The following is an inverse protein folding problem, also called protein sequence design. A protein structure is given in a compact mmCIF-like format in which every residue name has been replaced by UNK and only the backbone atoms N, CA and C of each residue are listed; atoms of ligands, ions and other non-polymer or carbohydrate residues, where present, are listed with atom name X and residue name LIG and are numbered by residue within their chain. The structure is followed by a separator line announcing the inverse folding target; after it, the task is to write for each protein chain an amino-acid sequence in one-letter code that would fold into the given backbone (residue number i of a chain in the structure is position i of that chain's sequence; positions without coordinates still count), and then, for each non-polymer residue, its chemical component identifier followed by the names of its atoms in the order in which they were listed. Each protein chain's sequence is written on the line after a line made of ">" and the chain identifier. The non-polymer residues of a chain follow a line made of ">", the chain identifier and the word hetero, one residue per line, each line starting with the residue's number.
data_IF_129533789261
#
_entry.id   IF_129533789261
#
_cell.length_a   1.000
_cell.length_b   1.000
_cell.length_c   1.000
_cell.angle_alpha   90.00
_cell.angle_beta   90.00
_cell.angle_gamma   90.00
#
_symmetry.space_group_name_H-M   'P 1'
#
loop_
_entity.id
_entity.type
_entity.pdbx_description
1 polymer ?
#
# COMPACT_ATOMS: atom_id res chain seq x y z
N UNK A 1 72.57 45.11 -20.67
CA UNK A 1 71.85 46.03 -21.23
C UNK A 1 71.03 45.44 -21.44
N UNK A 2 69.61 45.16 -21.38
CA UNK A 2 67.98 44.90 -22.32
C UNK A 2 67.43 44.32 -21.05
N UNK A 3 66.35 45.35 -21.06
CA UNK A 3 65.23 45.65 -19.95
C UNK A 3 64.74 44.45 -20.53
N UNK A 4 63.95 43.28 -19.22
CA UNK A 4 62.73 42.42 -20.01
C UNK A 4 61.35 43.17 -19.12
N UNK A 5 60.19 43.69 -19.97
CA UNK A 5 59.60 44.12 -19.23
C UNK A 5 58.27 42.73 -19.28
N UNK A 6 57.72 42.63 -17.56
CA UNK A 6 56.63 41.44 -17.64
C UNK A 6 55.71 42.44 -17.67
N UNK A 7 54.65 41.68 -18.21
CA UNK A 7 53.50 41.33 -18.38
C UNK A 7 52.45 40.84 -17.79
N UNK A 8 51.97 40.75 -16.95
CA UNK A 8 51.23 40.09 -16.07
C UNK A 8 50.04 40.28 -16.20
N UNK A 9 49.53 38.94 -16.73
CA UNK A 9 47.85 38.71 -16.94
C UNK A 9 47.11 38.27 -15.47
N UNK A 10 46.61 39.19 -15.56
CA UNK A 10 45.41 39.48 -14.38
C UNK A 10 44.10 38.28 -14.82
N UNK A 11 43.88 36.73 -14.43
CA UNK A 11 42.73 36.30 -14.78
C UNK A 11 41.64 36.78 -13.77
N UNK A 12 40.67 37.18 -14.30
CA UNK A 12 39.57 37.32 -13.66
C UNK A 12 39.28 36.06 -12.89
N UNK A 13 38.44 36.42 -11.58
CA UNK A 13 37.84 35.23 -10.84
C UNK A 13 36.36 34.91 -11.88
N UNK A 14 36.63 33.89 -12.35
CA UNK A 14 35.06 32.64 -12.87
C UNK A 14 34.29 32.42 -11.61
N UNK A 15 32.84 33.18 -12.37
CA UNK A 15 32.15 33.20 -11.02
C UNK A 15 30.87 31.98 -11.20
N UNK A 16 31.41 31.01 -10.11
CA UNK A 16 30.76 29.95 -10.12
C UNK A 16 29.33 30.25 -10.47
N UNK A 17 28.42 29.56 -11.59
CA UNK A 17 27.08 29.70 -11.49
C UNK A 17 26.24 29.32 -10.10
N UNK A 18 25.63 29.64 -9.66
CA UNK A 18 24.66 29.64 -8.15
C UNK A 18 24.24 28.07 -8.51
N UNK A 19 24.14 27.49 -7.43
CA UNK A 19 23.42 26.56 -7.38
C UNK A 19 22.30 26.01 -7.84
N UNK A 20 21.74 25.99 -8.71
CA UNK A 20 20.19 25.52 -9.44
C UNK A 20 19.60 24.78 -7.69
N UNK A 21 18.91 26.11 -6.95
CA UNK A 21 17.87 25.57 -6.40
C UNK A 21 16.88 24.38 -6.79
N UNK A 22 17.51 23.07 -6.28
CA UNK A 22 16.86 21.74 -6.87
C UNK A 22 15.28 21.96 -6.58
N UNK A 23 14.27 21.95 -7.32
CA UNK A 23 13.07 21.93 -7.31
C UNK A 23 12.94 20.91 -6.00
N UNK A 24 12.88 20.61 -4.74
CA UNK A 24 12.02 19.82 -4.12
C UNK A 24 11.34 18.73 -4.31
N UNK A 25 11.56 17.91 -4.64
CA UNK A 25 11.10 16.42 -5.27
C UNK A 25 9.76 16.06 -4.34
N UNK A 26 8.73 16.11 -4.72
CA UNK A 26 7.43 15.56 -3.61
C UNK A 26 7.78 14.30 -3.45
N UNK A 27 7.69 14.09 -2.37
CA UNK A 27 7.73 12.86 -1.81
C UNK A 27 7.17 11.67 -2.42
N UNK A 28 7.71 11.25 -2.27
CA UNK A 28 7.03 9.53 -3.08
C UNK A 28 6.81 8.12 -1.43
N UNK A 29 5.37 7.90 -2.28
CA UNK A 29 5.00 6.97 -1.35
C UNK A 29 4.71 5.63 -2.04
N UNK A 30 4.93 4.45 -1.80
CA UNK A 30 4.48 3.08 -2.09
C UNK A 30 3.38 2.51 -1.46
N UNK A 31 2.72 1.93 -2.27
CA UNK A 31 2.08 0.97 -1.35
C UNK A 31 1.78 0.04 -2.39
N UNK A 32 1.21 -1.36 -1.80
CA UNK A 32 1.34 -2.99 -2.34
C UNK A 32 0.11 -3.28 -1.69
N UNK A 33 -0.81 -3.92 -2.53
CA UNK A 33 -1.56 -4.65 -2.11
C UNK A 33 -1.96 -6.15 -2.93
N UNK A 34 -2.01 -6.86 -2.27
CA UNK A 34 -2.08 -8.46 -2.64
C UNK A 34 -3.88 -8.61 -3.58
N UNK A 35 -3.93 -8.95 -5.01
CA UNK A 35 -4.88 -9.89 -5.44
C UNK A 35 -5.76 -10.71 -4.80
N UNK A 36 -5.84 -10.76 -3.46
CA UNK A 36 -6.49 -12.15 -2.52
C UNK A 36 -8.30 -11.89 -2.64
N UNK A 37 -8.66 -11.39 -3.75
CA UNK A 37 -10.36 -11.55 -3.87
C UNK A 37 -10.58 -10.42 -3.70
N UNK A 38 -12.01 -9.72 -3.84
CA UNK A 38 -12.71 -8.59 -3.31
C UNK A 38 -12.32 -8.02 -2.49
N UNK A 39 -12.40 -6.84 -2.19
CA UNK A 39 -12.03 -5.90 -1.13
C UNK A 39 -13.10 -5.79 -0.16
N UNK A 40 -13.30 -5.74 1.10
CA UNK A 40 -13.67 -5.40 2.04
C UNK A 40 -13.94 -3.99 2.35
N UNK A 41 -15.36 -3.53 2.89
CA UNK A 41 -14.82 -2.02 3.57
C UNK A 41 -13.91 -1.84 4.67
N UNK A 42 -13.59 -2.86 5.37
CA UNK A 42 -12.68 -2.55 6.04
C UNK A 42 -11.18 -2.22 5.52
N UNK A 43 -10.71 -3.44 4.24
CA UNK A 43 -9.37 -2.85 3.02
C UNK A 43 -9.69 -0.83 3.01
N UNK A 44 -10.91 -0.85 2.34
CA UNK A 44 -11.66 0.64 1.90
C UNK A 44 -11.62 1.60 3.14
N UNK A 45 -11.41 1.23 4.17
CA UNK A 45 -11.37 2.37 5.18
C UNK A 45 -9.78 2.18 6.10
N UNK A 46 -9.51 1.16 6.25
CA UNK A 46 -8.28 1.16 6.80
C UNK A 46 -7.00 1.44 6.03
N UNK A 47 -7.24 1.35 4.45
CA UNK A 47 -6.36 1.82 3.76
C UNK A 47 -6.75 2.39 2.40
N UNK A 48 -7.59 2.20 1.54
CA UNK A 48 -7.26 2.80 -0.21
C UNK A 48 -7.98 4.36 0.05
N UNK A 49 -8.95 4.71 1.24
CA UNK A 49 -9.57 5.98 1.26
C UNK A 49 -8.21 7.10 1.71
N UNK A 50 -7.23 6.33 2.41
CA UNK A 50 -6.14 6.88 2.49
C UNK A 50 -5.38 6.79 1.42
N UNK A 51 -4.81 6.70 0.54
CA UNK A 51 -4.29 6.72 -1.04
C UNK A 51 -4.85 7.75 -1.49
N UNK A 52 -6.08 7.40 -1.67
CA UNK A 52 -7.39 8.08 -2.73
C UNK A 52 -6.50 9.89 -2.02
N UNK A 53 -6.77 9.93 -0.68
CA UNK A 53 -6.78 11.78 -0.75
C UNK A 53 -5.08 12.14 -0.70
N UNK A 54 -3.72 11.05 0.19
CA UNK A 54 -2.69 11.07 -0.42
C UNK A 54 -1.91 11.36 -1.62
N UNK A 55 -2.48 11.26 -2.33
CA UNK A 55 -2.35 10.89 -4.20
C UNK A 55 -2.33 12.63 -4.69
N UNK A 56 -2.86 13.65 -3.99
CA UNK A 56 -3.05 14.94 -4.46
C UNK A 56 -1.95 15.56 -3.59
N UNK A 57 -1.50 15.24 -3.04
CA UNK A 57 -0.21 15.78 -2.06
C UNK A 57 0.88 15.16 -2.41
N UNK A 58 0.99 13.62 -2.44
CA UNK A 58 2.23 12.44 -3.06
C UNK A 58 2.65 12.70 -3.92
N UNK A 59 3.23 12.33 -4.58
CA UNK A 59 3.78 11.07 -5.28
C UNK A 59 3.68 9.59 -5.23
N UNK A 60 2.17 9.02 -5.66
CA UNK A 60 1.54 7.83 -4.98
C UNK A 60 2.05 6.63 -6.23
N UNK A 61 2.22 5.90 -5.48
CA UNK A 61 2.82 4.79 -6.20
C UNK A 61 1.81 3.59 -5.71
N UNK A 62 0.83 2.77 -6.50
CA UNK A 62 0.08 1.73 -6.22
C UNK A 62 0.36 -0.15 -6.45
N UNK A 63 1.16 -0.52 -6.47
CA UNK A 63 1.28 -1.84 -7.08
C UNK A 63 0.46 -2.81 -7.00
N UNK A 64 -0.34 -3.50 -7.24
CA UNK A 64 -0.48 -4.52 -7.26
C UNK A 64 0.05 -5.87 -7.45
N UNK A 65 0.26 -6.65 -6.36
CA UNK A 65 1.65 -6.96 -6.16
C UNK A 65 0.96 -8.93 -5.90
N UNK A 66 0.95 -8.88 -7.50
CA UNK A 66 0.95 -10.32 -7.84
C UNK A 66 1.98 -11.18 -7.55
N UNK A 67 3.03 -11.14 -7.42
CA UNK A 67 4.04 -12.27 -7.63
C UNK A 67 4.12 -13.10 -6.19
N UNK A 68 4.03 -11.68 -5.00
CA UNK A 68 3.41 -12.02 -3.96
C UNK A 68 2.37 -12.59 -3.34
N UNK A 69 1.26 -13.00 -4.29
CA UNK A 69 0.21 -13.76 -4.27
C UNK A 69 0.60 -15.20 -4.20
N UNK A 70 1.54 -15.78 -5.27
CA UNK A 70 2.47 -17.03 -5.88
C UNK A 70 2.78 -17.86 -4.49
N UNK A 71 3.16 -16.74 -3.63
CA UNK A 71 3.69 -17.74 -2.18
C UNK A 71 2.86 -18.14 -1.23
N UNK A 72 1.75 -18.74 -2.41
CA UNK A 72 0.49 -19.66 -1.52
C UNK A 72 -0.18 -20.28 -2.92
N UNK A 73 -0.98 -21.36 -3.12
CA UNK A 73 -1.28 -22.35 -3.38
C UNK A 73 -2.13 -21.13 -4.44
N UNK A 74 -2.41 -21.64 -5.78
CA UNK A 74 -3.26 -20.57 -6.61
C UNK A 74 -3.78 -20.90 -7.47
N UNK A 75 -4.35 -20.70 -8.31
CA UNK A 75 -5.46 -21.04 -9.59
C UNK A 75 -4.78 -19.71 -10.72
N UNK A 76 -3.97 -20.05 -11.87
CA UNK A 76 -3.73 -19.20 -13.11
C UNK A 76 -4.63 -18.04 -13.42
N UNK A 77 -6.03 -18.61 -13.88
CA UNK A 77 -6.58 -18.07 -14.01
C UNK A 77 -7.38 -16.70 -12.98
N UNK A 78 -7.77 -17.76 -11.86
CA UNK A 78 -8.32 -16.92 -11.07
C UNK A 78 -7.13 -15.63 -11.05
N UNK A 79 -5.97 -15.77 -10.43
CA UNK A 79 -5.00 -15.03 -10.01
C UNK A 79 -5.24 -13.77 -11.35
N UNK A 80 -5.09 -13.68 -12.13
CA UNK A 80 -5.41 -13.49 -13.17
C UNK A 80 -6.80 -12.05 -13.50
N UNK A 81 -8.11 -12.79 -12.75
CA UNK A 81 -8.88 -12.30 -13.01
C UNK A 81 -9.33 -11.46 -11.39
N UNK A 82 -8.52 -11.91 -10.41
CA UNK A 82 -8.59 -11.44 -8.92
C UNK A 82 -7.41 -9.88 -9.53
N UNK A 83 -6.65 -9.64 -10.16
CA UNK A 83 -5.88 -8.78 -10.35
C UNK A 83 -6.39 -7.82 -10.97
N UNK A 84 -7.19 -8.00 -11.89
CA UNK A 84 -8.39 -7.36 -12.96
C UNK A 84 -9.59 -6.42 -11.92
N UNK A 85 -10.04 -7.19 -11.08
CA UNK A 85 -10.90 -7.17 -10.08
C UNK A 85 -10.51 -6.01 -9.43
N UNK A 86 -9.30 -6.40 -8.70
CA UNK A 86 -8.41 -5.60 -7.66
C UNK A 86 -8.34 -3.76 -8.25
N UNK A 87 -8.03 -3.78 -9.61
CA UNK A 87 -7.56 -3.04 -10.26
C UNK A 87 -9.20 -2.09 -10.83
N UNK A 88 -9.46 -2.81 -10.91
CA UNK A 88 -10.99 -1.82 -11.17
C UNK A 88 -11.28 -1.13 -9.77
N UNK A 89 -11.57 -2.24 -8.95
CA UNK A 89 -11.94 -2.04 -7.38
C UNK A 89 -11.25 -0.71 -6.67
N UNK A 90 -10.30 -0.50 -6.96
CA UNK A 90 -9.00 0.63 -6.65
C UNK A 90 -9.51 2.06 -7.03
N UNK A 91 -9.57 2.07 -8.54
CA UNK A 91 -9.92 3.23 -9.48
C UNK A 91 -11.62 3.57 -9.30
N UNK A 92 -12.29 2.76 -8.97
CA UNK A 92 -14.01 3.20 -8.49
C UNK A 92 -13.35 3.39 -7.47
N UNK A 93 -12.76 3.28 -6.09
CA UNK A 93 -12.49 3.58 -4.98
C UNK A 93 -11.79 5.31 -5.09
N UNK A 94 -11.46 5.93 -6.35
CA UNK A 94 -10.72 7.04 -6.37
C UNK A 94 -9.66 6.92 -6.93
N UNK A 95 -8.59 6.57 -7.14
CA UNK A 95 -7.67 6.19 -7.49
C UNK A 95 -7.67 6.85 -8.97
N UNK A 96 -6.67 7.83 -9.08
CA UNK A 96 -7.15 8.71 -10.13
C UNK A 96 -5.47 8.25 -11.02
N UNK A 97 -5.55 7.27 -11.92
CA UNK A 97 -4.21 7.10 -12.68
C UNK A 97 -3.64 8.45 -13.13
N UNK A 98 -3.92 9.30 -13.25
CA UNK A 98 -3.39 10.30 -13.78
C UNK A 98 -2.41 11.36 -12.80
N UNK A 99 -3.42 11.03 -11.56
CA UNK A 99 -2.26 11.21 -10.31
C UNK A 99 -1.60 10.32 -9.93
N UNK A 100 -1.62 9.12 -9.74
CA UNK A 100 -1.05 8.24 -9.33
C UNK A 100 -0.81 7.03 -10.16
N UNK A 101 0.61 6.72 -9.58
CA UNK A 101 0.54 5.25 -10.75
C UNK A 101 0.25 3.96 -9.98
N UNK A 102 -0.82 3.07 -10.96
CA UNK A 102 -1.35 2.16 -10.32
C UNK A 102 -0.65 0.82 -11.99
N UNK A 103 -0.34 -0.09 -11.22
CA UNK A 103 0.09 -1.42 -12.12
C UNK A 103 0.21 -2.29 -11.52
N UNK A 104 0.72 -3.49 -12.49
CA UNK A 104 0.91 -4.66 -11.94
C UNK A 104 2.45 -5.10 -11.62
N UNK A 105 2.64 -5.74 -10.18
CA UNK A 105 4.06 -5.91 -10.19
C UNK A 105 4.98 -6.60 -10.97
N UNK A 106 4.34 -7.78 -11.74
CA UNK A 106 4.84 -8.62 -12.52
C UNK A 106 5.21 -8.35 -14.21
N UNK A 107 4.66 -6.98 -14.38
CA UNK A 107 4.67 -6.18 -15.91
C UNK A 107 5.93 -5.23 -15.73
N UNK A 108 6.45 -5.08 -14.16
CA UNK A 108 8.14 -4.38 -13.95
C UNK A 108 9.05 -5.65 -13.67
N UNK A 109 9.84 -6.05 -14.33
CA UNK A 109 11.09 -7.30 -13.75
C UNK A 109 11.81 -6.84 -13.23
N UNK A 110 12.13 -5.63 -13.37
CA UNK A 110 13.04 -4.94 -12.50
C UNK A 110 13.13 -5.41 -10.67
N UNK A 111 11.50 -5.29 -10.27
CA UNK A 111 11.53 -6.14 -9.25
C UNK A 111 12.29 -7.16 -8.68
N UNK A 112 12.24 -8.25 -9.94
CA UNK A 112 12.59 -9.80 -9.61
C UNK A 112 14.61 -9.60 -9.52
N UNK A 113 14.72 -8.94 -10.36
CA UNK A 113 16.53 -8.47 -10.58
C UNK A 113 16.89 -7.94 -9.22
N UNK A 114 15.72 -6.94 -8.84
CA UNK A 114 16.75 -6.30 -7.60
C UNK A 114 16.34 -6.88 -6.42
N UNK A 115 15.32 -7.69 -6.38
CA UNK A 115 14.97 -8.89 -5.47
C UNK A 115 16.64 -10.23 -5.62
N UNK A 116 16.74 -10.27 -6.64
CA UNK A 116 17.95 -11.21 -6.56
C UNK A 116 19.27 -10.65 -6.11
N UNK A 117 19.38 -9.63 -6.41
CA UNK A 117 20.73 -8.28 -6.03
C UNK A 117 20.66 -8.38 -4.38
N UNK A 118 19.27 -8.09 -4.26
CA UNK A 118 19.50 -7.69 -2.46
C UNK A 118 19.22 -9.30 -2.12
N UNK A 119 18.93 -10.07 -2.15
CA UNK A 119 19.14 -11.62 -1.61
C UNK A 119 20.60 -11.99 -0.91
N UNK A 120 21.73 -11.52 -2.04
CA UNK A 120 22.91 -11.35 -1.62
C UNK A 120 23.09 -10.62 -0.69
N UNK A 121 22.84 -9.60 -0.19
CA UNK A 121 22.86 -8.49 0.79
C UNK A 121 22.01 -8.87 2.48
N UNK A 122 20.91 -9.95 2.29
CA UNK A 122 20.17 -10.40 3.21
C UNK A 122 20.42 -11.35 4.33
N UNK A 123 20.62 -11.39 5.36
CA UNK A 123 21.40 -12.31 5.96
C UNK A 123 19.97 -13.62 6.20
N UNK A 124 20.87 -14.50 5.96
CA UNK A 124 19.73 -15.98 6.59
C UNK A 124 18.68 -15.99 7.73
N UNK A 125 19.45 -15.47 8.68
CA UNK A 125 19.16 -15.58 10.18
C UNK A 125 17.64 -14.31 10.19
N UNK A 126 17.97 -13.18 9.50
CA UNK A 126 16.79 -12.26 9.24
C UNK A 126 16.31 -12.43 8.50
N UNK A 127 15.31 -13.32 7.79
CA UNK A 127 14.32 -13.72 6.62
C UNK A 127 14.20 -14.95 7.90
N UNK A 128 14.39 -16.05 8.86
CA UNK A 128 14.31 -16.61 9.57
C UNK A 128 13.84 -16.04 10.91
N UNK A 129 13.50 -14.99 11.07
CA UNK A 129 13.11 -14.48 12.29
C UNK A 129 12.20 -13.54 11.62
N UNK A 130 11.30 -13.35 10.63
CA UNK A 130 10.26 -12.81 10.04
C UNK A 130 9.05 -13.68 10.74
N UNK A 131 8.09 -12.64 11.41
CA UNK A 131 7.20 -13.38 12.00
C UNK A 131 6.42 -14.13 11.42
N UNK A 132 5.73 -13.95 10.03
CA UNK A 132 4.73 -14.40 8.88
C UNK A 132 5.48 -15.70 8.58
N UNK A 133 6.60 -16.13 8.45
CA UNK A 133 7.59 -17.03 8.09
C UNK A 133 7.58 -18.57 9.01
N UNK A 134 7.46 -17.70 10.56
CA UNK A 134 7.02 -18.52 11.89
C UNK A 134 5.85 -18.70 11.81
N UNK A 135 4.88 -18.39 11.67
CA UNK A 135 3.74 -18.49 11.96
C UNK A 135 2.89 -19.74 10.74
N UNK A 136 3.50 -19.23 9.53
CA UNK A 136 2.87 -19.94 8.59
C UNK A 136 3.93 -21.32 8.47
N UNK A 137 5.14 -20.98 8.23
CA UNK A 137 6.39 -21.89 7.80
C UNK A 137 6.45 -22.89 8.77
N UNK A 138 6.37 -22.93 10.05
CA UNK A 138 6.89 -23.57 10.98
C UNK A 138 6.14 -25.13 10.75
N UNK A 139 7.24 -25.86 10.41
CA UNK A 139 7.05 -27.10 10.65
C UNK A 139 6.32 -27.73 9.20
N UNK A 140 6.21 -27.17 8.16
CA UNK A 140 5.53 -27.88 7.15
C UNK A 140 6.91 -27.79 6.01
N UNK A 141 7.40 -28.96 5.41
CA UNK A 141 8.55 -28.84 4.64
C UNK A 141 7.85 -28.62 3.09
N UNK A 142 6.67 -29.04 3.12
CA UNK A 142 6.61 -28.13 1.82
C UNK A 142 5.85 -26.82 1.33
N UNK A 143 6.48 -25.62 2.27
CA UNK A 143 6.17 -24.64 2.08
C UNK A 143 6.83 -24.06 1.42
N UNK A 144 7.28 -23.72 0.02
CA UNK A 144 7.75 -23.20 -0.74
C UNK A 144 8.57 -22.01 -0.55
N UNK A 145 10.04 -22.34 -0.76
CA UNK A 145 11.14 -20.96 -0.83
C UNK A 145 10.24 -19.31 -0.74
N UNK A 146 9.22 -19.13 -2.01
CA UNK A 146 8.95 -17.70 -1.84
C UNK A 146 8.62 -17.43 -0.84
N UNK A 147 7.82 -18.16 -0.05
CA UNK A 147 7.35 -17.54 1.50
C UNK A 147 8.93 -17.24 2.63
N UNK A 148 9.77 -17.59 2.01
CA UNK A 148 10.93 -17.39 3.03
C UNK A 148 11.27 -16.02 2.63
N UNK A 149 11.56 -15.62 1.08
CA UNK A 149 12.39 -14.60 0.54
C UNK A 149 11.32 -13.70 0.02
N UNK A 150 9.66 -14.00 0.33
CA UNK A 150 8.84 -12.47 -0.01
C UNK A 150 9.55 -11.21 0.67
N UNK A 151 10.65 -11.39 1.75
CA UNK A 151 10.22 -10.26 2.41
C UNK A 151 11.87 -9.20 1.69
N UNK A 152 12.39 -9.97 0.66
CA UNK A 152 13.30 -9.36 -0.13
C UNK A 152 12.33 -8.65 -1.21
N UNK A 153 11.57 -9.48 -1.65
CA UNK A 153 10.84 -8.77 -2.82
C UNK A 153 10.20 -8.00 -2.43
N UNK A 154 9.55 -7.73 -1.32
CA UNK A 154 8.90 -6.40 -0.71
C UNK A 154 9.94 -5.35 -0.60
N UNK A 155 11.34 -5.74 -0.39
CA UNK A 155 12.20 -4.61 0.29
C UNK A 155 12.76 -4.06 -1.47
N UNK A 156 12.64 -4.79 -2.17
CA UNK A 156 12.85 -4.41 -3.87
C UNK A 156 11.55 -3.43 -4.07
N UNK A 157 10.41 -4.12 -3.96
CA UNK A 157 9.16 -3.61 -4.92
C UNK A 157 9.38 -1.54 -4.15
N UNK A 158 9.98 -1.51 -2.58
CA UNK A 158 9.92 -0.27 -2.01
C UNK A 158 11.15 0.71 -2.48
N UNK A 159 12.36 0.38 -2.29
CA UNK A 159 13.46 0.43 -2.84
C UNK A 159 13.56 1.23 -4.47
N UNK A 160 13.57 0.36 -5.00
CA UNK A 160 13.30 0.51 -6.64
C UNK A 160 12.81 1.67 -6.81
N UNK A 161 11.52 2.36 -6.53
CA UNK A 161 11.03 3.63 -6.90
C UNK A 161 11.91 4.76 -6.03
N UNK A 162 12.56 5.04 -5.34
CA UNK A 162 13.20 5.87 -3.99
C UNK A 162 12.30 6.03 -3.35
N UNK A 163 11.37 5.47 -2.46
CA UNK A 163 10.49 5.78 -1.82
C UNK A 163 10.83 6.20 -0.62
N UNK A 164 10.00 7.03 -0.30
CA UNK A 164 10.02 8.45 1.41
C UNK A 164 9.61 7.73 2.54
N UNK A 165 8.50 6.90 2.21
CA UNK A 165 7.35 6.64 3.07
C UNK A 165 6.45 5.39 3.11
N UNK A 166 6.47 4.20 3.11
CA UNK A 166 5.24 3.19 3.28
C UNK A 166 4.39 3.55 3.99
N UNK A 167 2.66 3.35 3.56
CA UNK A 167 1.74 3.62 4.88
C UNK A 167 1.26 2.14 4.60
N UNK A 168 1.52 1.77 6.20
CA UNK A 168 1.20 0.41 6.73
C UNK A 168 0.96 0.27 7.89
N UNK A 169 -0.10 -1.40 8.29
CA UNK A 169 -0.23 -1.08 9.66
C UNK A 169 0.70 -2.02 10.37
N UNK A 170 0.46 -1.92 11.69
CA UNK A 170 1.97 -2.24 12.91
C UNK A 170 2.17 -3.51 12.71
N UNK A 171 1.62 -4.21 11.76
CA UNK A 171 1.70 -5.69 11.29
C UNK A 171 2.66 -5.54 10.30
N UNK A 172 3.43 -4.78 9.57
CA UNK A 172 4.33 -4.52 8.81
C UNK A 172 5.56 -3.83 8.43
N UNK A 173 5.94 -3.57 10.36
CA UNK A 173 6.77 -2.74 10.61
C UNK A 173 8.02 -3.11 10.63
N UNK A 174 8.20 -4.68 10.85
CA UNK A 174 9.28 -5.50 10.80
C UNK A 174 9.51 -5.87 9.57
N UNK A 175 9.04 -5.76 8.49
CA UNK A 175 8.96 -5.69 6.43
C UNK A 175 9.48 -4.47 6.46
N UNK A 176 9.20 -3.35 6.73
CA UNK A 176 9.91 -1.80 6.82
C UNK A 176 11.18 -1.91 7.12
N UNK A 177 11.55 -2.42 8.38
CA UNK A 177 12.97 -2.40 9.48
C UNK A 177 13.63 -3.31 8.48
N UNK A 178 13.40 -4.58 8.15
CA UNK A 178 14.29 -5.40 6.90
C UNK A 178 14.69 -4.35 5.89
N UNK A 179 13.73 -3.79 5.21
CA UNK A 179 13.75 -2.84 3.91
C UNK A 179 15.08 -1.97 3.95
N UNK A 180 14.87 -1.24 5.19
CA UNK A 180 15.41 -0.22 5.66
C UNK A 180 17.24 -0.73 6.07
N UNK A 181 17.40 -1.94 6.93
CA UNK A 181 18.62 -2.64 6.95
C UNK A 181 19.19 -3.21 5.64
N UNK A 182 18.64 -3.73 5.07
CA UNK A 182 19.24 -4.13 3.17
C UNK A 182 19.57 -2.53 2.56
N UNK A 183 18.55 -1.76 2.62
CA UNK A 183 19.02 -0.97 1.80
C UNK A 183 20.52 -0.04 2.25
N UNK A 184 20.15 -0.02 3.89
CA UNK A 184 21.33 0.77 4.43
C UNK A 184 22.72 -0.01 4.34
N UNK A 185 22.79 -1.50 4.46
CA UNK A 185 23.72 -2.34 3.93
C UNK A 185 24.46 -1.99 2.83
N UNK A 186 23.67 -2.40 1.96
CA UNK A 186 23.39 -1.81 0.29
C UNK A 186 24.35 -0.62 0.00
N UNK A 187 23.90 0.37 0.56
CA UNK A 187 24.63 1.52 0.30
C UNK A 187 25.84 1.86 1.13
N UNK A 188 26.53 1.20 2.06
CA UNK A 188 27.53 1.10 2.66
C UNK A 188 28.01 0.22 2.32
N UNK A 189 27.76 -0.90 1.11
CA UNK A 189 28.60 -1.48 0.91
C UNK A 189 28.88 -1.00 -0.58
N UNK A 190 28.72 -0.20 -1.45
CA UNK A 190 28.29 0.07 -3.15
C UNK A 190 28.24 1.65 -2.84
N UNK A 191 28.21 2.27 -2.44
CA UNK A 191 27.86 3.94 -2.19
C UNK A 191 26.24 4.11 -2.52
N UNK A 192 26.10 5.29 -1.98
CA UNK A 192 24.66 5.96 -2.03
C UNK A 192 23.93 5.45 -2.93
N UNK A 193 22.99 4.71 -2.96
CA UNK A 193 22.42 4.42 -4.46
C UNK A 193 20.81 4.28 -3.44
N UNK A 194 20.59 4.14 -2.70
CA UNK A 194 18.74 3.61 -2.41
C UNK A 194 18.41 4.56 -1.16
N UNK A 195 16.78 5.49 -1.33
CA UNK A 195 16.44 5.88 -0.62
C UNK A 195 16.32 5.41 0.57
N UNK A 196 16.83 5.58 2.16
CA UNK A 196 16.29 4.92 3.21
C UNK A 196 14.83 5.03 3.30
N UNK A 197 13.39 4.38 3.18
CA UNK A 197 12.40 4.53 3.29
C UNK A 197 11.98 4.49 5.06
N UNK A 198 11.11 5.59 5.35
CA UNK A 198 10.30 5.40 6.47
C UNK A 198 8.91 5.05 6.47
N UNK A 199 8.67 4.33 7.79
CA UNK A 199 7.23 3.69 7.88
C UNK A 199 5.92 4.42 8.26
N UNK A 200 5.56 4.59 7.76
CA UNK A 200 4.28 5.51 7.74
C UNK A 200 3.19 5.00 8.38
N UNK A 201 3.44 4.68 9.88
CA UNK A 201 2.50 4.10 10.63
C UNK A 201 1.29 4.97 10.94
N UNK A 202 0.13 4.72 11.10
CA UNK A 202 -0.88 5.66 11.05
C UNK A 202 -1.45 5.83 12.76
N UNK A 203 -1.39 6.28 13.13
CA UNK A 203 -1.80 6.16 14.96
C UNK A 203 -2.85 5.94 15.17
N UNK A 204 -3.74 6.38 14.62
CA UNK A 204 -5.13 6.34 14.35
C UNK A 204 -6.16 5.72 12.85
N UNK A 205 -5.53 4.82 12.67
CA UNK A 205 -5.92 3.88 11.40
C UNK A 205 -7.18 3.61 11.51
N UNK A 206 -8.20 3.65 10.85
CA UNK A 206 -9.60 2.60 11.58
C UNK A 206 -8.73 0.92 11.59
N UNK A 207 -8.85 0.23 12.29
CA UNK A 207 -8.98 -1.06 12.38
C UNK A 207 -9.75 -0.93 12.40
N UNK A 208 -10.42 -1.63 11.34
CA UNK A 208 -11.63 -1.88 11.36
C UNK A 208 -12.14 -3.39 12.18
N UNK A 209 -13.07 -3.56 12.78
CA UNK A 209 -13.18 -4.67 13.50
C UNK A 209 -14.10 -5.81 12.54
N UNK A 210 -14.33 -7.24 13.13
CA UNK A 210 -15.53 -8.20 12.45
C UNK A 210 -16.75 -7.79 13.29
N UNK A 211 -17.80 -8.07 12.41
CA UNK A 211 -18.97 -7.51 12.55
C UNK A 211 -19.40 -8.32 13.19
N UNK A 212 -19.07 -9.54 13.49
CA UNK A 212 -19.67 -10.84 14.21
C UNK A 212 -18.41 -10.76 15.61
N UNK A 213 -17.34 -10.82 15.42
CA UNK A 213 -16.33 -10.55 16.89
C UNK A 213 -15.51 -9.30 16.59
N UNK A 214 -15.93 -8.39 17.57
CA UNK A 214 -15.34 -6.88 17.31
C UNK A 214 -14.03 -7.39 18.27
N UNK A 215 -13.34 -8.10 18.78
CA UNK A 215 -12.30 -8.97 19.41
C UNK A 215 -10.99 -8.82 17.82
N UNK A 216 -11.31 -9.27 16.77
CA UNK A 216 -10.80 -9.72 15.51
C UNK A 216 -11.30 -8.41 14.51
N UNK A 217 -9.65 -8.62 13.69
CA UNK A 217 -10.01 -7.86 12.84
C UNK A 217 -11.10 -8.48 11.28
N UNK A 218 -11.62 -6.82 10.54
CA UNK A 218 -12.23 -7.74 9.55
C UNK A 218 -11.50 -8.48 8.50
N UNK A 219 -12.10 -9.36 7.84
CA UNK A 219 -11.23 -10.76 7.11
C UNK A 219 -12.12 -11.57 6.57
N UNK A 220 -12.15 -11.35 5.24
CA UNK A 220 -12.77 -12.84 4.67
C UNK A 220 -12.65 -13.97 4.64
N UNK A 221 -11.70 -14.35 5.55
CA UNK A 221 -11.29 -15.76 6.24
C UNK A 221 -12.35 -16.03 7.35
N UNK A 222 -12.88 -14.83 8.28
CA UNK A 222 -13.53 -14.99 9.39
C UNK A 222 -15.26 -15.63 9.00
N UNK A 223 -15.22 -15.59 7.40
CA UNK A 223 -16.80 -16.07 6.76
C UNK A 223 -17.92 -14.90 6.64
N UNK A 224 -18.67 -14.92 5.57
CA UNK A 224 -19.33 -13.73 5.41
C UNK A 224 -20.05 -13.10 6.10
N UNK A 225 -20.52 -13.41 7.43
CA UNK A 225 -20.94 -12.79 8.65
C UNK A 225 -19.86 -11.55 9.50
N UNK A 226 -18.52 -11.55 8.95
CA UNK A 226 -17.46 -11.26 9.96
C UNK A 226 -17.23 -9.69 9.05
N UNK A 227 -17.57 -9.62 7.52
CA UNK A 227 -17.44 -8.19 7.34
C UNK A 227 -18.08 -7.87 5.76
N UNK A 228 -18.40 -6.76 5.35
CA UNK A 228 -19.23 -6.07 4.13
C UNK A 228 -17.67 -6.72 2.77
N UNK A 229 -18.50 -6.69 2.23
CA UNK A 229 -18.01 -7.17 0.68
C UNK A 229 -18.05 -5.73 -0.23
N UNK A 230 -17.27 -5.16 -1.44
CA UNK A 230 -17.63 -4.00 -1.81
C UNK A 230 -18.48 -4.22 -2.84
N UNK A 231 -19.43 -5.88 -3.19
CA UNK A 231 -20.01 -6.23 -4.01
C UNK A 231 -21.73 -6.77 -3.47
N UNK A 232 -21.67 -6.20 -2.02
CA UNK A 232 -22.74 -6.59 -0.93
C UNK A 232 -23.81 -5.74 -2.04
N UNK A 233 -25.44 -6.24 -1.68
CA UNK A 233 -25.90 -5.81 -2.26
C UNK A 233 -26.77 -4.65 -1.38
N UNK A 234 -27.43 -3.79 -1.34
CA UNK A 234 -27.93 -2.87 -0.26
C UNK A 234 -28.84 -4.04 0.77
N UNK A 235 -29.31 -4.37 0.74
CA UNK A 235 -29.86 -5.39 1.09
C UNK A 235 -28.96 -6.55 2.30
N UNK A 236 -27.92 -7.19 1.58
CA UNK A 236 -27.14 -7.61 2.14
C UNK A 236 -26.42 -7.32 3.57
N UNK A 237 -25.73 -6.14 2.58
CA UNK A 237 -25.43 -4.54 3.98
C UNK A 237 -26.41 -4.66 5.01
N UNK A 238 -27.61 -4.43 4.97
CA UNK A 238 -28.76 -4.04 5.83
C UNK A 238 -28.78 -5.33 6.61
N UNK A 239 -28.74 -6.33 5.98
CA UNK A 239 -28.53 -7.68 6.61
C UNK A 239 -27.48 -7.84 7.71
N UNK A 240 -26.48 -7.75 6.91
CA UNK A 240 -25.45 -7.48 8.31
C UNK A 240 -24.98 -6.67 9.17
N UNK A 241 -24.87 -5.67 8.95
CA UNK A 241 -25.09 -4.39 9.89
C UNK A 241 -26.23 -5.01 10.99
N UNK A 242 -27.88 -5.35 10.39
CA UNK A 242 -28.69 -5.46 11.48
C UNK A 242 -28.14 -6.71 12.85
N UNK A 243 -27.55 -7.92 11.87
CA UNK A 243 -26.63 -9.24 12.54
C UNK A 243 -25.74 -8.76 13.39
N UNK A 244 -24.85 -7.54 13.18
CA UNK A 244 -23.79 -7.29 13.75
C UNK A 244 -23.97 -7.55 15.02
N UNK A 245 -22.76 -7.77 15.99
CA UNK A 245 -22.87 -8.03 17.62
C UNK A 245 -22.99 -6.34 18.18
N UNK A 246 -23.39 -6.44 19.16
CA UNK A 246 -23.44 -5.35 19.73
C UNK A 246 -23.28 -5.82 21.55
N UNK A 247 -22.48 -4.60 22.44
CA UNK A 247 -22.60 -4.66 23.67
C UNK A 247 -23.42 -4.97 24.49
N UNK A 248 -23.51 -5.42 25.58
CA UNK A 248 -24.31 -4.68 26.85
C UNK A 248 -24.94 -3.78 27.34
N UNK A 249 -26.16 -3.42 27.02
CA UNK A 249 -26.82 -2.28 27.41
C UNK A 249 -27.56 -1.24 26.19
N UNK A 250 -27.85 -0.29 26.45
CA UNK A 250 -28.63 0.56 25.50
C UNK A 250 -27.96 1.61 24.86
N UNK A 251 -26.55 2.08 25.26
CA UNK A 251 -26.02 3.15 25.32
C UNK A 251 -25.21 3.39 23.97
N UNK A 252 -25.11 4.36 23.03
CA UNK A 252 -24.86 4.11 22.03
C UNK A 252 -23.01 4.77 21.73
N UNK A 253 -22.23 4.69 22.65
CA UNK A 253 -21.01 4.99 23.18
C UNK A 253 -19.73 4.35 22.38
N UNK A 254 -18.85 5.19 22.39
CA UNK A 254 -17.66 4.54 22.19
C UNK A 254 -16.54 4.21 22.55
N UNK A 255 -16.51 3.70 23.85
CA UNK A 255 -16.02 3.30 24.89
C UNK A 255 -14.63 2.22 25.08
N UNK A 256 -14.35 1.62 25.67
CA UNK A 256 -13.44 0.29 25.49
C UNK A 256 -14.01 -0.87 26.13
N UNK A 257 -14.56 -0.53 26.84
CA UNK A 257 -15.69 -1.94 27.42
C UNK A 257 -17.03 -1.79 26.54
N UNK A 258 -16.97 -0.95 25.29
CA UNK A 258 -18.32 -1.44 24.40
C UNK A 258 -17.47 -1.71 22.80
N UNK A 259 -16.41 -2.81 22.77
CA UNK A 259 -15.82 -2.85 21.17
C UNK A 259 -16.75 -3.23 20.01
N UNK A 260 -17.90 -3.58 20.28
CA UNK A 260 -18.72 -3.46 19.78
C UNK A 260 -19.52 -2.60 18.97
N UNK A 261 -19.85 -1.50 19.60
CA UNK A 261 -20.07 -0.21 19.80
C UNK A 261 -19.47 0.83 19.30
N UNK A 262 -18.03 0.76 19.55
CA UNK A 262 -16.87 1.60 19.37
C UNK A 262 -16.56 0.80 18.08
N UNK A 263 -16.70 -0.13 17.00
CA UNK A 263 -16.25 -0.54 16.12
C UNK A 263 -17.46 0.28 15.06
N UNK A 264 -18.54 -0.16 15.49
CA UNK A 264 -20.04 0.34 14.86
C UNK A 264 -19.66 2.12 14.57
N UNK A 265 -19.64 2.77 15.73
CA UNK A 265 -19.43 3.99 15.68
C UNK A 265 -18.08 4.80 14.69
N UNK A 266 -16.93 3.60 14.98
CA UNK A 266 -15.99 4.04 13.94
C UNK A 266 -15.97 3.75 12.40
N UNK A 267 -16.98 2.98 11.84
CA UNK A 267 -17.52 2.65 10.93
C UNK A 267 -17.98 3.85 10.09
N UNK A 268 -18.99 4.30 10.93
CA UNK A 268 -19.61 5.36 10.79
C UNK A 268 -19.61 6.45 10.29
N UNK A 269 -18.74 6.98 11.47
CA UNK A 269 -17.60 8.19 11.50
C UNK A 269 -16.98 7.94 10.27
N UNK A 270 -16.09 6.95 9.78
CA UNK A 270 -15.38 6.70 8.48
C UNK A 270 -16.05 7.11 7.22
N UNK A 271 -17.52 6.34 7.35
CA UNK A 271 -18.12 6.65 5.95
C UNK A 271 -18.71 8.23 5.71
N UNK A 272 -19.35 8.92 7.43
CA UNK A 272 -19.78 9.75 6.95
C UNK A 272 -18.82 11.14 7.05
N UNK A 273 -17.37 11.10 7.68
CA UNK A 273 -17.02 12.26 8.25
C UNK A 273 -16.90 12.92 9.10
N UNK A 274 -18.27 12.43 9.81
CA UNK A 274 -19.01 13.09 11.16
C UNK A 274 -17.79 12.39 12.32
N UNK A 275 -17.53 13.34 13.21
CA UNK A 275 -16.68 13.17 14.22
C UNK A 275 -17.76 11.94 15.28
N UNK A 276 -17.36 11.16 16.17
CA UNK A 276 -17.16 9.94 16.83
C UNK A 276 -18.49 10.99 18.29
N UNK A 277 -17.97 11.97 18.35
CA UNK A 277 -18.68 12.57 19.53
C UNK A 277 -19.77 13.04 19.52
N UNK A 278 -19.71 13.81 17.88
CA UNK A 278 -21.21 14.35 17.35
C UNK A 278 -22.37 13.04 17.21
N UNK A 279 -21.92 11.65 16.36
CA UNK A 279 -22.47 10.63 16.63
C UNK A 279 -23.28 9.88 17.78
N UNK A 280 -22.43 9.98 18.88
CA UNK A 280 -22.90 9.85 19.90
C UNK A 280 -23.76 10.73 20.55
N UNK A 281 -23.69 12.00 20.55
CA UNK A 281 -24.72 12.81 21.11
C UNK A 281 -26.10 12.75 20.09
N UNK A 282 -25.87 12.69 18.72
CA UNK A 282 -27.41 12.13 17.94
C UNK A 282 -28.22 11.27 18.58
N UNK A 283 -27.14 10.06 19.24
CA UNK A 283 -27.81 8.85 19.66
C UNK A 283 -28.02 8.44 21.02
N UNK A 284 -28.48 9.90 21.64
CA UNK A 284 -28.89 9.37 23.39
C UNK A 284 -30.52 9.30 23.14
N UNK A 285 -30.70 7.91 23.71
CA UNK A 285 -31.67 7.94 24.55
C UNK A 285 -32.53 7.34 22.98
N UNK A 286 -31.53 6.59 22.19
CA UNK A 286 -31.71 6.09 20.78
C UNK A 286 -31.05 4.82 20.75
N UNK A 287 -32.33 3.53 20.47
CA UNK A 287 -31.66 2.35 20.54
C UNK A 287 -31.53 1.83 19.52
N UNK A 288 -30.23 0.69 19.39
CA UNK A 288 -29.24 -0.03 18.72
C UNK A 288 -29.75 -0.15 17.64
N UNK A 289 -31.18 -0.47 17.06
CA UNK A 289 -31.60 -1.03 16.12
C UNK A 289 -32.25 0.25 15.21
N UNK A 290 -32.57 1.17 15.32
CA UNK A 290 -32.26 2.42 14.98
C UNK A 290 -31.01 3.15 14.69
N UNK A 291 -29.78 2.90 15.53
CA UNK A 291 -28.93 2.81 15.40
C UNK A 291 -28.18 2.36 13.75
N UNK A 292 -28.49 1.03 14.25
CA UNK A 292 -27.97 0.16 12.77
C UNK A 292 -28.68 0.17 11.41
N UNK A 293 -29.55 0.57 11.62
CA UNK A 293 -30.61 1.30 10.48
C UNK A 293 -29.82 2.12 9.53
N UNK A 294 -29.51 3.61 10.67
CA UNK A 294 -29.01 4.64 10.09
C UNK A 294 -27.40 4.33 9.64
N UNK A 295 -26.94 3.53 9.99
CA UNK A 295 -25.30 3.15 10.16
C UNK A 295 -25.81 2.32 8.35
N UNK A 296 -26.36 1.15 8.30
CA UNK A 296 -26.73 0.99 7.00
C UNK A 296 -26.95 1.43 5.74
N UNK A 297 -27.90 2.64 5.99
CA UNK A 297 -28.59 3.06 5.03
C UNK A 297 -26.81 4.53 4.11
N UNK A 298 -26.58 4.56 5.76
CA UNK A 298 -24.88 5.78 5.05
C UNK A 298 -23.85 4.94 4.63
N UNK A 299 -23.38 3.77 4.91
CA UNK A 299 -22.93 2.13 4.31
C UNK A 299 -23.09 2.26 2.78
N UNK A 300 -24.52 2.85 2.36
CA UNK A 300 -24.87 2.07 1.23
C UNK A 300 -25.19 3.45 0.17
N UNK A 301 -25.55 4.38 0.69
CA UNK A 301 -25.22 6.01 0.25
C UNK A 301 -23.90 6.49 -0.43
N UNK A 302 -23.01 5.70 0.51
CA UNK A 302 -21.46 6.14 0.33
C UNK A 302 -20.81 5.14 -0.43
N UNK A 303 -21.56 3.44 -0.67
CA UNK A 303 -20.84 2.55 -1.41
C UNK A 303 -21.51 2.27 -2.74
N UNK A 304 -22.61 3.21 -3.08
CA UNK A 304 -23.73 3.58 -4.28
C UNK A 304 -22.63 3.91 -5.46
N UNK A 305 -22.02 5.15 -5.41
CA UNK A 305 -21.35 5.50 -6.78
C UNK A 305 -19.76 4.67 -7.40
N UNK A 306 -19.34 3.73 -6.14
CA UNK A 306 -17.94 3.18 -6.02
C UNK A 306 -18.37 2.22 -6.55
N UNK A 307 -19.69 1.38 -6.35
CA UNK A 307 -20.54 0.12 -7.35
C UNK A 307 -20.82 0.73 -8.26
N UNK A 308 -21.54 1.61 -8.67
CA UNK A 308 -21.48 1.82 -10.51
C UNK A 308 -20.07 1.79 -11.01
N UNK A 309 -19.65 3.45 -10.23
CA UNK A 309 -18.10 2.88 -11.70
C UNK A 309 -17.19 1.76 -11.37
N UNK A 310 -17.86 0.78 -10.41
CA UNK A 310 -16.93 -0.83 -10.55
C UNK A 310 -17.93 -1.45 -11.55
N UNK A 311 -18.92 -1.62 -11.39
CA UNK A 311 -19.65 -1.75 -12.88
C UNK A 311 -19.19 -1.26 -13.87
N UNK A 312 -19.16 -0.24 -14.54
CA UNK A 312 -19.01 0.36 -15.56
C UNK A 312 -17.56 -0.29 -15.94
N UNK A 313 -16.25 0.02 -15.20
CA UNK A 313 -15.06 -0.33 -14.94
C UNK A 313 -15.02 -2.30 -15.86
N UNK A 314 -15.98 -3.12 -15.06
CA UNK A 314 -15.94 -4.54 -15.19
C UNK A 314 -16.62 -4.71 -16.53
N UNK A 315 -17.56 -3.72 -16.99
CA UNK A 315 -17.87 -3.50 -18.27
C UNK A 315 -16.86 -3.48 -19.68
N UNK A 316 -16.05 -2.81 -19.32
CA UNK A 316 -15.12 -2.52 -20.27
C UNK A 316 -13.47 -3.29 -19.22
N UNK A 317 -13.14 -4.08 -19.80
CA UNK A 317 -11.84 -4.88 -19.03
C UNK A 317 -10.70 -4.28 -19.93
N UNK A 318 -10.96 -4.06 -21.04
CA UNK A 318 -9.91 -3.33 -22.26
C UNK A 318 -9.34 -1.94 -21.08
N UNK A 319 -10.29 -1.32 -20.95
CA UNK A 319 -9.85 -0.14 -20.51
C UNK A 319 -8.89 0.11 -19.26
N UNK A 320 -9.21 -1.22 -18.40
CA UNK A 320 -8.45 -1.62 -17.30
C UNK A 320 -7.23 -1.71 -17.40
N UNK A 321 -7.20 -2.71 -18.75
CA UNK A 321 -5.60 -3.02 -19.12
C UNK A 321 -5.01 -2.02 -19.49
N UNK A 322 -5.66 -0.72 -20.17
CA UNK A 322 -4.97 0.03 -20.90
C UNK A 322 -4.79 1.47 -20.10
N UNK A 323 -5.19 1.11 -18.76
CA UNK A 323 -4.76 2.05 -17.73
C UNK A 323 -3.58 1.37 -16.86
N UNK A 324 -3.70 0.01 -16.70
CA UNK A 324 -2.53 -0.42 -16.27
C UNK A 324 -1.06 -0.61 -16.72
N UNK A 325 -1.01 -0.79 -18.21
CA UNK A 325 -0.07 -0.36 -19.24
C UNK A 325 0.44 0.85 -19.07
N UNK A 326 -0.57 1.80 -19.10
CA UNK A 326 0.21 3.60 -18.51
C UNK A 326 1.07 3.94 -17.29
N UNK A 327 0.23 2.82 -16.16
CA UNK A 327 1.10 2.54 -14.97
C UNK A 327 2.51 1.86 -14.92
N UNK A 328 2.14 1.01 -15.92
CA UNK A 328 3.42 0.12 -16.14
C UNK A 328 4.68 0.72 -16.83
N UNK A 329 4.04 1.48 -17.62
CA UNK A 329 5.00 2.53 -18.34
C UNK A 329 5.61 3.72 -17.65
N UNK A 330 4.73 4.36 -16.73
CA UNK A 330 5.40 5.64 -15.69
C UNK A 330 6.05 4.76 -14.45
N UNK A 331 6.02 3.99 -13.98
CA UNK A 331 6.09 2.53 -13.17
C UNK A 331 7.86 2.71 -13.55
N UNK A 332 7.95 2.24 -14.92
CA UNK A 332 9.43 1.73 -15.94
C UNK A 332 10.50 3.01 -15.48
N UNK A 333 9.79 4.29 -15.68
CA UNK A 333 10.38 5.30 -15.91
C UNK A 333 11.34 5.82 -15.09
N UNK A 334 11.07 5.33 -13.21
CA UNK A 334 11.76 5.15 -12.95
C UNK A 334 12.79 3.88 -12.73
N UNK A 335 11.71 3.14 -12.40
CA UNK A 335 12.39 1.64 -12.21
C UNK A 335 13.41 1.33 -12.97
N UNK A 336 13.62 1.53 -14.38
CA UNK A 336 14.85 1.41 -15.28
C UNK A 336 16.20 1.96 -15.17
N UNK A 337 16.06 3.69 -14.93
CA UNK A 337 17.05 4.23 -14.44
C UNK A 337 18.16 3.48 -13.13
N UNK A 338 17.15 3.14 -11.95
CA UNK A 338 17.69 2.76 -10.76
C UNK A 338 18.01 1.63 -11.24
N UNK A 339 17.65 0.19 -11.50
CA UNK A 339 18.53 -0.44 -11.94
C UNK A 339 19.36 -0.39 -12.87
N UNK A 340 19.74 0.42 -13.42
CA UNK A 340 20.69 0.67 -14.28
C UNK A 340 21.51 1.27 -13.69
N UNK A 341 21.80 2.51 -12.63
CA UNK A 341 22.36 2.71 -11.70
C UNK A 341 22.85 1.28 -10.45
N UNK A 342 22.22 0.49 -9.70
CA UNK A 342 21.83 -0.61 -9.33
C UNK A 342 23.07 -1.49 -10.05
N UNK A 343 22.95 -1.74 -11.63
CA UNK A 343 24.05 -2.94 -12.21
C UNK A 343 25.52 -2.12 -12.16
N UNK A 344 25.65 -1.03 -12.60
CA UNK A 344 26.70 -0.13 -12.41
C UNK A 344 27.52 -0.38 -11.38
N UNK A 345 27.09 0.14 -9.44
CA UNK A 345 27.82 0.20 -8.52
C UNK A 345 27.82 -1.16 -8.20
N UNK A 346 27.08 -2.18 -8.71
CA UNK A 346 27.36 -3.76 -7.94
C UNK A 346 28.51 -4.68 -9.26
N UNK A 347 29.13 -3.83 -10.31
CA UNK A 347 29.61 -4.22 -11.08
C UNK A 347 28.78 -5.35 -12.17
N UNK A 348 27.99 -5.44 -12.27
CA UNK A 348 27.22 -6.33 -13.32
C UNK A 348 26.46 -6.27 -14.79
N UNK A 349 27.53 -4.85 -14.82
CA UNK A 349 27.10 -4.14 -16.43
C UNK A 349 27.98 -4.25 -17.05
N UNK A 350 27.82 -4.53 -17.93
CA UNK A 350 28.83 -4.41 -19.09
C UNK A 350 29.07 -3.68 -20.20
N UNK A 351 28.03 -2.73 -19.71
CA UNK A 351 27.85 -1.16 -20.53
C UNK A 351 29.40 -0.39 -20.11
N UNK A 352 30.20 -0.09 -20.88
CA UNK A 352 31.22 0.98 -20.72
C UNK A 352 30.72 2.17 -20.25
N UNK A 353 31.88 2.55 -19.08
CA UNK A 353 31.34 3.45 -18.05
C UNK A 353 32.10 3.22 -16.65
N UNK A 354 33.11 3.14 -16.92
CA UNK A 354 34.21 3.21 -15.55
C UNK A 354 34.30 4.46 -15.07
#
# INVERSE_FOLDING_TARGET
>A
MVGASAFGSIAEPRTQPAPFEAVARRKRVFSGIQPSGSMTIGNYLGAVRRWVRQQHERQSIHCIVNLHAMTLPYDPIDLRRRTLDLAAELIACGIDPEKAILFVQSEVPEHTELTWILSTQTMFGELGRMTQFKDKGRGDERVGSGLFFYPVLMAADIILYDTDSVPVGEDQRQHIELTRDVAQRFNSVFGETFVIPEADIEKEGARIMALDDPTKKMSKSGGPANYIAFMDSPDEIRRKINRAVTDSGSEIVARDDKPAMKNLLGIYSLFTDTPISELEARYVGVGYGQFKRDLAEAIIEQMAPIQARLAELQADPDEIVRILNRGTERAREIATPKMEQVRQVTGISLKAGW
#
